data_IF_527365495565
#
_entry.id   IF_527365495565
#
_cell.length_a   1.000
_cell.length_b   1.000
_cell.length_c   1.000
_cell.angle_alpha   90.00
_cell.angle_beta   90.00
_cell.angle_gamma   90.00
#
_symmetry.space_group_name_H-M   'P 1'
#
loop_
_entity.id
_entity.type
_entity.pdbx_description
1 polymer ?
#
# COMPACT_ATOMS: atom_id res chain seq x y z
N UNK A 1 4.96 14.45 -1.88
CA UNK A 1 5.77 13.77 -0.90
C UNK A 1 6.94 12.87 -1.39
N UNK A 2 7.91 12.29 -0.87
CA UNK A 2 8.83 11.84 -1.46
C UNK A 2 8.79 10.36 -0.32
N UNK A 3 8.85 9.36 -1.23
CA UNK A 3 9.33 8.06 -0.22
C UNK A 3 10.13 7.74 0.89
N UNK A 4 11.67 8.93 0.73
CA UNK A 4 12.36 8.69 1.79
C UNK A 4 11.82 9.63 2.91
N UNK A 5 10.61 10.62 2.71
CA UNK A 5 10.18 11.23 4.05
C UNK A 5 9.31 10.85 4.99
N UNK A 6 8.84 8.82 4.20
CA UNK A 6 7.88 8.89 5.30
C UNK A 6 8.52 8.24 6.15
N UNK A 7 7.87 8.17 7.27
CA UNK A 7 8.31 7.76 9.20
C UNK A 7 6.70 7.00 9.36
N UNK A 8 7.40 5.91 10.37
CA UNK A 8 6.38 5.55 11.03
C UNK A 8 5.51 6.39 11.82
N UNK A 9 3.67 6.30 11.77
CA UNK A 9 3.02 6.97 12.41
C UNK A 9 2.83 7.93 11.32
N UNK A 10 3.15 8.70 10.46
CA UNK A 10 2.55 9.96 9.00
C UNK A 10 1.35 9.20 8.77
N UNK A 11 0.38 10.30 8.81
CA UNK A 11 -0.88 10.13 8.54
C UNK A 11 -1.10 10.83 7.13
N UNK A 12 -1.94 10.47 6.50
CA UNK A 12 -2.02 11.88 5.02
C UNK A 12 -1.32 11.57 4.15
N UNK A 13 -0.35 10.86 4.07
CA UNK A 13 0.44 10.61 2.79
C UNK A 13 0.11 10.38 1.74
N UNK A 14 0.35 11.59 0.70
CA UNK A 14 0.35 11.63 -1.03
C UNK A 14 1.20 11.29 -1.68
N UNK A 15 1.54 10.47 -2.09
CA UNK A 15 2.93 9.85 -3.15
C UNK A 15 2.33 9.52 -4.77
N UNK A 16 2.92 9.89 -5.41
CA UNK A 16 3.01 8.86 -6.46
C UNK A 16 3.93 7.98 -6.78
N UNK A 17 4.31 7.14 -7.10
CA UNK A 17 5.24 5.89 -6.94
C UNK A 17 4.27 5.01 -8.47
N UNK A 18 5.38 4.11 -8.70
CA UNK A 18 5.48 3.16 -9.60
C UNK A 18 5.58 1.80 -9.28
N UNK A 19 4.70 0.80 -9.28
CA UNK A 19 4.60 -0.68 -8.32
C UNK A 19 5.72 -1.49 -9.49
N UNK A 20 6.76 -1.70 -8.64
CA UNK A 20 7.96 -2.37 -8.94
C UNK A 20 7.47 -4.21 -8.91
N UNK A 21 7.14 -4.34 -7.62
CA UNK A 21 6.92 -5.62 -7.56
C UNK A 21 5.12 -6.09 -6.78
N UNK A 22 4.87 -6.96 -7.54
CA UNK A 22 3.43 -7.22 -5.94
C UNK A 22 3.49 -8.97 -6.66
N UNK A 23 3.37 -9.31 -4.14
CA UNK A 23 3.01 -10.10 -4.07
C UNK A 23 1.69 -10.91 -4.44
N UNK A 24 1.51 -12.44 -3.98
CA UNK A 24 0.66 -13.01 -4.05
C UNK A 24 -0.29 -12.72 -3.06
N UNK A 25 -1.67 -12.72 -3.24
CA UNK A 25 -2.70 -12.61 -2.71
C UNK A 25 -3.01 -13.30 -1.87
N UNK A 26 -2.81 -12.95 -0.33
CA UNK A 26 -3.06 -14.35 1.06
C UNK A 26 -4.58 -13.85 1.85
N UNK A 27 -5.28 -14.51 2.08
CA UNK A 27 -6.11 -14.51 2.38
C UNK A 27 -5.26 -14.45 4.21
N UNK A 28 -6.92 -13.18 5.07
CA UNK A 28 -6.63 -13.06 6.08
C UNK A 28 -7.90 -13.15 7.13
N UNK A 29 -8.43 -14.08 8.11
CA UNK A 29 -8.92 -14.04 9.26
C UNK A 29 -9.07 -12.63 9.61
N UNK A 30 -10.39 -11.93 9.60
CA UNK A 30 -10.50 -10.48 10.13
C UNK A 30 -10.85 -11.16 11.88
N UNK A 31 -10.28 -10.74 12.87
CA UNK A 31 -11.02 -11.06 14.31
C UNK A 31 -12.23 -10.75 14.59
N UNK A 32 -13.14 -9.75 13.95
CA UNK A 32 -14.56 -9.58 13.76
C UNK A 32 -15.35 -9.99 12.51
N UNK A 33 -15.01 -10.46 11.48
CA UNK A 33 -15.36 -10.56 10.39
C UNK A 33 -15.89 -12.16 9.92
N UNK A 34 -17.02 -12.43 9.34
CA UNK A 34 -17.30 -13.78 8.88
C UNK A 34 -16.26 -14.28 7.05
N UNK A 35 -16.43 -12.66 6.68
CA UNK A 35 -15.88 -12.90 5.47
C UNK A 35 -13.93 -12.92 5.27
N UNK A 36 -13.85 -13.53 4.49
CA UNK A 36 -12.05 -13.49 4.52
C UNK A 36 -11.89 -12.41 3.46
N UNK A 37 -10.62 -11.53 3.91
CA UNK A 37 -9.94 -10.61 3.84
C UNK A 37 -9.14 -10.80 2.88
N UNK A 38 -9.18 -10.60 1.80
CA UNK A 38 -7.96 -10.42 0.76
C UNK A 38 -6.86 -9.33 1.33
N UNK A 39 -5.22 -9.65 1.31
CA UNK A 39 -4.55 -9.08 1.71
C UNK A 39 -3.14 -9.08 0.69
N UNK A 40 -2.43 -8.23 -0.32
CA UNK A 40 -1.62 -8.43 -1.53
C UNK A 40 -0.60 -7.18 -0.69
N UNK A 41 0.77 -7.54 -0.26
CA UNK A 41 1.89 -6.64 -0.26
C UNK A 41 2.79 -6.27 -2.00
N UNK A 42 2.96 -5.05 -2.16
CA UNK A 42 3.37 -4.46 -3.18
C UNK A 42 4.44 -3.44 -2.96
N UNK A 43 5.53 -3.74 -3.71
CA UNK A 43 6.52 -2.97 -3.81
C UNK A 43 6.02 -1.44 -4.89
N UNK A 44 6.34 -0.24 -4.10
CA UNK A 44 6.44 0.75 -5.25
C UNK A 44 7.97 1.37 -4.72
N UNK A 45 8.15 2.07 -5.84
CA UNK A 45 9.50 2.74 -6.16
C UNK A 45 9.28 4.19 -6.94
N UNK A 46 10.16 4.87 -6.11
CA UNK A 46 10.31 6.37 -6.89
C UNK A 46 11.29 6.75 -6.90
N UNK A 47 11.85 7.78 -7.63
CA UNK A 47 13.35 8.62 -7.59
C UNK A 47 14.07 8.32 -6.19
N UNK A 48 13.20 8.48 -5.12
CA UNK A 48 13.90 8.79 -3.66
C UNK A 48 13.59 7.61 -3.17
N UNK A 49 13.34 5.86 -3.91
CA UNK A 49 13.38 5.06 -2.84
C UNK A 49 12.11 4.08 -3.00
N UNK A 50 12.12 3.08 -2.49
CA UNK A 50 11.02 1.90 -2.53
C UNK A 50 10.48 2.23 -0.90
N UNK A 51 9.29 1.78 -1.47
CA UNK A 51 8.19 1.03 0.64
C UNK A 51 7.18 -0.08 -0.05
N UNK A 52 6.83 -0.55 0.69
CA UNK A 52 5.87 -1.60 0.76
C UNK A 52 4.22 -1.40 0.94
N UNK A 53 3.80 -1.31 -0.19
CA UNK A 53 2.17 -0.78 0.15
C UNK A 53 1.17 -1.97 0.12
N UNK A 54 0.48 -2.08 1.18
CA UNK A 54 -0.16 -2.86 1.45
C UNK A 54 -2.11 -3.09 0.80
N UNK A 55 -1.97 -4.04 -0.08
CA UNK A 55 -3.52 -3.65 -0.91
C UNK A 55 -4.40 -4.39 -0.06
N UNK A 56 -5.57 -4.34 -0.09
CA UNK A 56 -6.59 -4.82 0.32
C UNK A 56 -8.06 -5.22 -0.55
N UNK A 57 -8.29 -6.37 -0.50
CA UNK A 57 -9.34 -6.92 -1.54
C UNK A 57 -9.27 -6.44 -2.74
N UNK A 58 -10.54 -5.56 -3.20
CA UNK A 58 -10.59 -5.21 -5.31
C UNK A 58 -9.16 -4.38 -5.05
N UNK A 59 -8.66 -3.57 -4.09
CA UNK A 59 -7.41 -3.05 -4.44
C UNK A 59 -6.07 -3.86 -5.01
N UNK A 60 -5.92 -5.04 -4.94
CA UNK A 60 -5.22 -6.13 -5.26
C UNK A 60 -6.03 -6.20 -6.74
N UNK A 61 -6.35 -6.37 -7.33
CA UNK A 61 -7.12 -6.55 -8.51
C UNK A 61 -6.86 -5.07 -9.79
N UNK A 62 -6.62 -3.95 -9.22
CA UNK A 62 -6.48 -2.63 -9.77
C UNK A 62 -5.11 -2.20 -9.68
N UNK A 63 -4.54 -2.94 -9.14
CA UNK A 63 -2.91 -2.35 -9.33
C UNK A 63 -2.21 -3.71 -10.11
N UNK A 64 -1.28 -3.18 -10.79
CA UNK A 64 -1.10 -4.34 -11.60
C UNK A 64 0.98 -3.33 -11.90
N UNK A 65 1.49 -5.23 -11.58
CA UNK A 65 3.09 -4.33 -11.65
C UNK A 65 3.93 -3.71 -12.96
N UNK A 66 4.32 -2.36 -13.15
CA UNK A 66 4.74 -1.53 -13.94
C UNK A 66 3.53 -0.59 -14.33
N UNK A 67 2.70 -0.34 -13.02
CA UNK A 67 1.54 0.53 -12.71
C UNK A 67 1.98 1.83 -12.23
N UNK A 68 1.99 3.05 -12.97
CA UNK A 68 1.93 4.19 -11.64
C UNK A 68 0.94 4.31 -11.25
N UNK A 69 0.98 4.13 -10.11
CA UNK A 69 -0.45 4.57 -8.68
C UNK A 69 -0.30 5.88 -8.29
N UNK A 70 -1.20 6.51 -7.53
CA UNK A 70 -1.07 7.13 -7.14
C UNK A 70 -1.88 7.28 -5.86
N UNK A 71 -1.09 7.41 -4.58
CA UNK A 71 -1.69 7.21 -3.02
C UNK A 71 -2.46 8.38 -2.60
N UNK A 72 -3.21 8.35 -2.22
CA UNK A 72 -3.98 9.61 -1.17
C UNK A 72 -4.68 9.18 0.07
N UNK A 73 -4.07 9.75 0.58
CA UNK A 73 -4.50 9.88 2.48
C UNK A 73 -4.04 8.87 3.25
N UNK A 74 -2.77 7.37 2.51
CA UNK A 74 -2.03 6.87 3.12
C UNK A 74 -1.78 6.98 4.76
N UNK A 75 -1.40 5.93 5.34
CA UNK A 75 -0.95 5.61 6.59
C UNK A 75 0.58 5.09 6.49
N UNK A 76 1.56 5.38 7.01
CA UNK A 76 2.40 4.56 7.10
C UNK A 76 2.52 3.62 8.57
N UNK A 77 2.94 2.29 8.98
CA UNK A 77 2.72 1.79 9.80
C UNK A 77 4.00 0.98 9.66
N UNK A 78 5.25 0.19 10.35
CA UNK A 78 5.80 -0.59 10.66
C UNK A 78 4.77 -1.75 11.67
N UNK A 79 5.13 -2.75 10.22
CA UNK A 79 5.22 -4.09 11.01
C UNK A 79 6.13 -4.81 11.13
N UNK A 80 6.62 -6.23 12.07
CA UNK A 80 7.69 -6.63 11.78
C UNK A 80 9.26 -5.96 11.93
N UNK A 81 9.54 -4.41 12.09
CA UNK A 81 10.09 -3.42 11.87
C UNK A 81 10.49 -2.99 10.24
N UNK A 82 9.76 -3.76 9.27
CA UNK A 82 9.54 -2.94 7.64
C UNK A 82 8.22 -2.10 7.77
N UNK A 83 8.62 -0.86 7.36
CA UNK A 83 7.72 0.20 7.31
C UNK A 83 6.57 0.11 6.13
N UNK A 84 5.65 -0.10 6.38
CA UNK A 84 4.66 -0.47 5.35
C UNK A 84 3.67 1.04 5.08
N UNK A 85 3.35 1.19 3.78
CA UNK A 85 1.77 2.07 3.28
C UNK A 85 0.85 1.21 3.69
N UNK A 86 -0.18 1.59 4.06
CA UNK A 86 -1.74 1.21 3.15
C UNK A 86 -2.55 2.53 3.12
N UNK A 87 -3.45 2.57 2.31
CA UNK A 87 -4.96 3.04 2.55
C UNK A 87 -5.54 2.63 3.26
N UNK A 88 -5.90 3.52 4.27
CA UNK A 88 -6.90 3.83 5.46
C UNK A 88 -7.97 3.67 5.01
N UNK A 89 -9.26 3.80 5.88
CA UNK A 89 -10.45 3.90 5.48
C UNK A 89 -10.56 5.47 4.64
N UNK A 90 -10.16 6.34 4.74
CA UNK A 90 -10.21 7.25 3.94
C UNK A 90 -9.09 7.36 2.96
N UNK A 91 -7.97 6.77 2.62
CA UNK A 91 -6.87 6.37 1.32
C UNK A 91 -7.62 6.06 0.43
N UNK A 92 -7.36 6.49 -0.86
CA UNK A 92 -7.31 6.26 -2.13
C UNK A 92 -6.50 5.80 -3.30
N UNK A 93 -6.67 4.94 -3.36
CA UNK A 93 -5.61 4.43 -4.64
C UNK A 93 -6.31 4.40 -6.01
N UNK A 94 -5.45 5.04 -7.08
CA UNK A 94 -5.31 5.47 -8.37
C UNK A 94 -4.20 5.07 -9.03
N UNK A 95 -4.86 4.04 -10.59
CA UNK A 95 -3.35 3.63 -11.05
C UNK A 95 -3.83 4.81 -12.78
N UNK A 96 -2.58 5.47 -12.52
CA UNK A 96 -2.00 6.66 -13.60
C UNK A 96 -2.02 6.39 -14.71
#
# INVERSE_FOLDING_TARGET
>A
MNICDIKEGDSGITIEAEVAEKSYAREVRSKYGYRPLMVADATLKDETGKITLTLWNEQISQVMVGDKVKIENGYAKSFRNVLQLSTGRYGKITVI
#
